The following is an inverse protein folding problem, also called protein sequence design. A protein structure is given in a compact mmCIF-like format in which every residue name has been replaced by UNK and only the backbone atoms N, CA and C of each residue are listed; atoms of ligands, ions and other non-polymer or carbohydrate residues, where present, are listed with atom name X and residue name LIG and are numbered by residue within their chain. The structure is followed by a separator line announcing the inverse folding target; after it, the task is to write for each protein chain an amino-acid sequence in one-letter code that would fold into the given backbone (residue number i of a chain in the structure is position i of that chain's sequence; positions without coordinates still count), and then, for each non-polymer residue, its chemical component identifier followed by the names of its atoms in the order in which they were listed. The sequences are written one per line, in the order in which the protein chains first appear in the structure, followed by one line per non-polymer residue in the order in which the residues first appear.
data_IF_591386321827
#
_entry.id   IF_591386321827
#
_cell.length_a   1.000
_cell.length_b   1.000
_cell.length_c   1.000
_cell.angle_alpha   90.00
_cell.angle_beta   90.00
_cell.angle_gamma   90.00
#
_symmetry.space_group_name_H-M   'P 1'
#
loop_
_entity.id
_entity.type
_entity.pdbx_description
1 polymer ?
#
# COMPACT_ATOMS: atom_id res chain seq x y z
N UNK A 1 -14.85 25.07 -9.36
CA UNK A 1 -13.38 25.01 -9.09
C UNK A 1 -12.83 24.91 -7.93
N UNK A 2 -12.36 23.54 -7.36
CA UNK A 2 -11.86 23.18 -6.06
C UNK A 2 -10.37 23.98 -5.94
N UNK A 3 -10.14 24.96 -5.05
CA UNK A 3 -8.65 25.37 -4.96
C UNK A 3 -7.81 24.16 -4.22
N UNK A 4 -7.01 23.69 -4.90
CA UNK A 4 -5.52 22.87 -4.52
C UNK A 4 -5.91 23.05 -2.96
N UNK A 5 -5.72 21.55 -2.13
CA UNK A 5 -5.18 22.17 -0.96
C UNK A 5 -3.54 22.22 -0.62
N UNK A 6 -3.56 23.25 0.10
CA UNK A 6 -1.81 23.90 0.66
C UNK A 6 -1.10 22.98 0.49
N UNK A 7 -0.68 21.69 0.96
CA UNK A 7 -0.25 20.62 0.88
C UNK A 7 -0.15 20.49 -0.62
N UNK A 8 -0.83 19.96 -1.84
CA UNK A 8 -0.67 19.66 -3.22
C UNK A 8 0.12 21.09 -3.73
N UNK A 9 0.25 22.52 -3.00
CA UNK A 9 0.62 23.63 -3.80
C UNK A 9 2.07 22.84 -3.53
N UNK A 10 2.29 22.99 -1.69
CA UNK A 10 3.55 22.66 -1.73
C UNK A 10 4.30 21.36 -2.07
N UNK A 11 4.15 20.42 -2.28
CA UNK A 11 4.61 19.74 -3.34
C UNK A 11 4.77 19.77 -4.52
N UNK A 12 3.83 20.49 -5.42
CA UNK A 12 3.84 21.12 -6.93
C UNK A 12 5.17 22.10 -6.88
N UNK A 13 5.39 22.87 -5.89
CA UNK A 13 6.39 23.99 -5.91
C UNK A 13 7.77 22.97 -5.37
N UNK A 14 7.80 22.44 -4.80
CA UNK A 14 9.16 21.32 -4.77
C UNK A 14 9.43 20.92 -5.82
N UNK A 15 8.57 19.89 -6.51
CA UNK A 15 8.67 19.35 -7.78
C UNK A 15 9.26 20.02 -8.92
N UNK A 16 9.33 21.51 -8.76
CA UNK A 16 9.35 22.51 -10.07
C UNK A 16 10.85 22.88 -9.70
N UNK A 17 11.01 23.23 -8.55
CA UNK A 17 12.45 23.55 -8.17
C UNK A 17 13.66 22.15 -8.54
N UNK A 18 12.95 21.01 -8.22
CA UNK A 18 13.40 20.12 -8.33
C UNK A 18 13.58 19.16 -9.69
N UNK A 19 13.09 19.85 -10.93
CA UNK A 19 12.92 19.46 -12.05
C UNK A 19 14.30 20.58 -12.55
N UNK A 20 14.44 22.14 -12.07
CA UNK A 20 15.60 22.95 -12.22
C UNK A 20 16.95 22.62 -11.68
N UNK A 21 16.66 21.76 -10.81
CA UNK A 21 18.51 21.61 -9.90
C UNK A 21 18.21 20.25 -10.38
N UNK A 22 19.47 19.37 -11.48
CA UNK A 22 19.73 18.43 -11.86
C UNK A 22 19.93 17.18 -10.91
N UNK A 23 20.10 15.86 -11.29
CA UNK A 23 19.98 14.83 -10.60
C UNK A 23 20.82 14.61 -10.13
N UNK A 24 22.34 15.29 -10.11
CA UNK A 24 23.56 15.38 -9.41
C UNK A 24 22.88 15.67 -7.58
N UNK A 25 22.22 16.23 -7.30
CA UNK A 25 22.21 16.41 -5.67
C UNK A 25 21.23 15.32 -5.30
N UNK A 26 20.33 14.25 -6.12
CA UNK A 26 19.56 12.85 -5.19
C UNK A 26 19.90 11.96 -5.07
N UNK A 27 19.95 12.02 -4.11
CA UNK A 27 20.38 10.15 -3.81
C UNK A 27 19.09 9.14 -4.50
N UNK A 28 18.17 9.30 -4.19
CA UNK A 28 16.89 8.70 -4.44
C UNK A 28 15.67 9.94 -4.64
N UNK A 29 15.01 9.47 -5.92
CA UNK A 29 14.23 10.36 -6.84
C UNK A 29 13.06 10.26 -5.93
N UNK A 30 12.05 11.27 -6.09
CA UNK A 30 10.40 10.98 -5.94
C UNK A 30 10.57 10.10 -7.95
N UNK A 31 8.89 9.59 -7.46
CA UNK A 31 8.30 9.08 -8.17
C UNK A 31 7.02 9.93 -8.01
N UNK A 32 6.24 9.66 -9.25
CA UNK A 32 4.57 10.28 -9.59
C UNK A 32 4.03 8.69 -9.42
N UNK A 33 3.77 8.10 -8.69
CA UNK A 33 2.08 7.18 -8.86
C UNK A 33 1.05 7.67 -9.43
N UNK A 34 0.07 7.52 -10.41
CA UNK A 34 -0.91 7.83 -11.01
C UNK A 34 -2.39 7.48 -10.36
N UNK A 35 -2.89 8.54 -9.86
CA UNK A 35 -4.24 8.44 -9.16
C UNK A 35 -4.89 6.72 -10.09
N UNK A 36 -5.56 6.50 -8.86
CA UNK A 36 -6.36 4.74 -9.41
C UNK A 36 -7.77 5.69 -9.95
N UNK A 37 -8.30 5.21 -11.71
CA UNK A 37 -9.40 4.87 -11.73
C UNK A 37 -10.33 3.99 -11.01
N UNK A 38 -11.95 4.72 -11.39
CA UNK A 38 -13.10 3.76 -10.68
C UNK A 38 -12.78 2.72 -11.02
N UNK A 39 -12.60 1.98 -12.07
CA UNK A 39 -12.44 0.89 -12.66
C UNK A 39 -11.82 -0.05 -11.92
N UNK A 40 -10.23 0.34 -11.33
CA UNK A 40 -9.41 -0.16 -10.94
C UNK A 40 -9.42 -0.16 -9.53
N UNK A 41 -10.10 1.00 -9.08
CA UNK A 41 -10.63 0.86 -7.48
C UNK A 41 -11.46 -0.29 -7.28
N UNK A 42 -12.98 -0.25 -8.18
CA UNK A 42 -13.87 -1.53 -8.18
C UNK A 42 -13.12 -2.62 -7.90
N UNK A 43 -12.09 -3.07 -9.23
CA UNK A 43 -11.58 -4.15 -9.43
C UNK A 43 -10.82 -4.52 -8.43
N UNK A 44 -9.79 -4.06 -7.67
CA UNK A 44 -9.20 -4.23 -6.39
C UNK A 44 -9.70 -4.39 -5.35
N UNK A 45 -10.95 -3.74 -4.76
CA UNK A 45 -11.80 -3.76 -3.95
C UNK A 45 -12.96 -4.88 -3.96
N UNK A 46 -13.46 -5.66 -4.97
CA UNK A 46 -14.33 -6.64 -5.55
C UNK A 46 -13.45 -7.75 -4.95
N UNK A 47 -11.86 -7.87 -5.01
CA UNK A 47 -11.27 -8.72 -4.40
C UNK A 47 -10.87 -9.35 -2.68
N UNK A 48 -11.35 -8.04 -2.09
CA UNK A 48 -11.13 -8.27 -0.73
C UNK A 48 -11.99 -9.39 0.08
N UNK A 49 -10.99 -10.29 0.88
CA UNK A 49 -11.30 -11.42 1.28
C UNK A 49 -12.93 -11.47 2.06
N UNK A 50 -13.12 -10.06 2.57
CA UNK A 50 -14.66 -10.12 2.96
C UNK A 50 -15.27 -9.67 2.54
N UNK A 51 -15.03 -8.87 1.05
CA UNK A 51 -16.47 -8.50 0.22
C UNK A 51 -16.25 -10.31 -1.15
N UNK A 52 -14.98 -10.76 -1.12
CA UNK A 52 -15.67 -12.39 -1.56
C UNK A 52 -16.64 -13.03 -0.60
N UNK A 53 -16.07 -12.87 0.74
CA UNK A 53 -16.93 -13.67 1.43
C UNK A 53 -18.80 -13.55 1.67
N UNK A 54 -18.92 -12.37 1.01
CA UNK A 54 -20.58 -12.09 1.50
C UNK A 54 -20.91 -12.30 -0.11
N UNK A 55 -19.90 -12.03 -1.22
CA UNK A 55 -20.20 -12.52 -2.81
C UNK A 55 -20.68 -13.66 -2.89
N UNK A 56 -20.20 -15.02 -2.17
CA UNK A 56 -20.33 -16.47 -2.08
C UNK A 56 -21.79 -16.52 -1.27
N UNK A 57 -22.00 -15.58 -0.36
CA UNK A 57 -23.02 -15.65 0.24
C UNK A 57 -24.74 -15.61 -0.02
N UNK A 58 -24.06 -14.37 -1.30
CA UNK A 58 -25.28 -13.78 -1.66
C UNK A 58 -25.03 -14.90 -3.41
N UNK A 59 -24.23 -15.85 -3.80
CA UNK A 59 -24.08 -16.61 -4.53
C UNK A 59 -25.40 -17.44 -3.71
N UNK A 60 -24.84 -18.46 -2.58
CA UNK A 60 -25.71 -19.09 -1.61
C UNK A 60 -27.23 -19.04 -1.96
N UNK A 61 -27.45 -17.97 -1.06
CA UNK A 61 -29.06 -17.78 -0.87
C UNK A 61 -29.88 -17.65 -2.26
N UNK A 62 -29.59 -16.70 -3.65
CA UNK A 62 -29.56 -17.06 -5.09
C UNK A 62 -30.36 -18.07 -5.35
N UNK A 63 -29.49 -19.01 -4.97
CA UNK A 63 -29.98 -20.77 -5.44
C UNK A 63 -31.11 -21.08 -5.40
N UNK A 64 -31.83 -20.43 -3.44
CA UNK A 64 -33.46 -20.78 -2.92
C UNK A 64 -33.90 -19.62 -3.46
N UNK A 65 -34.01 -18.40 -3.64
CA UNK A 65 -34.42 -17.47 -4.01
C UNK A 65 -35.01 -17.26 -5.41
N UNK A 66 -34.07 -17.60 -6.36
CA UNK A 66 -34.23 -17.51 -7.82
C UNK A 66 -34.69 -18.17 -8.68
N UNK A 67 -35.59 -18.37 -9.70
CA UNK A 67 -35.73 -19.78 -10.70
C UNK A 67 -34.71 -20.16 -11.61
N UNK A 68 -33.86 -18.28 -11.49
CA UNK A 68 -32.70 -18.44 -12.85
C UNK A 68 -31.37 -17.65 -12.01
N UNK A 69 -30.94 -18.76 -10.88
CA UNK A 69 -29.69 -18.77 -9.76
C UNK A 69 -28.68 -18.26 -11.01
N UNK A 70 -28.59 -18.98 -12.06
CA UNK A 70 -27.20 -19.24 -13.22
C UNK A 70 -27.10 -18.20 -13.34
N UNK A 71 -27.81 -17.36 -14.18
CA UNK A 71 -27.33 -16.25 -14.61
C UNK A 71 -27.08 -15.08 -13.37
N UNK A 72 -27.52 -15.36 -12.54
CA UNK A 72 -27.19 -14.22 -11.57
C UNK A 72 -25.83 -14.75 -11.13
N UNK A 73 -25.37 -16.04 -11.01
CA UNK A 73 -24.02 -16.27 -10.75
C UNK A 73 -23.09 -15.76 -11.57
N UNK A 74 -23.67 -15.47 -12.72
CA UNK A 74 -22.71 -14.93 -14.34
C UNK A 74 -22.26 -13.36 -13.87
N UNK A 75 -23.60 -12.87 -13.33
CA UNK A 75 -23.29 -11.59 -13.01
C UNK A 75 -22.21 -11.39 -12.15
N UNK A 76 -22.42 -11.74 -11.36
CA UNK A 76 -21.79 -11.45 -9.87
C UNK A 76 -20.09 -12.16 -10.05
N UNK A 77 -19.91 -12.83 -10.94
CA UNK A 77 -18.63 -13.06 -11.12
C UNK A 77 -17.86 -11.60 -12.15
N UNK A 78 -18.68 -10.77 -12.69
CA UNK A 78 -18.47 -9.48 -13.31
C UNK A 78 -19.23 -8.67 -12.55
N UNK A 79 -19.06 -8.75 -11.75
CA UNK A 79 -19.25 -7.64 -10.29
C UNK A 79 -18.86 -6.64 -10.54
N UNK A 80 -17.77 -6.45 -10.38
CA UNK A 80 -16.69 -5.24 -10.75
C UNK A 80 -17.47 -4.19 -12.09
N UNK A 81 -17.67 -4.81 -12.68
CA UNK A 81 -18.17 -4.24 -14.13
C UNK A 81 -19.35 -3.22 -13.50
N UNK A 82 -20.59 -3.89 -12.55
CA UNK A 82 -21.54 -2.98 -12.35
C UNK A 82 -22.18 -3.50 -11.03
N UNK A 83 -21.81 -3.03 -9.76
CA UNK A 83 -21.50 -3.02 -8.71
C UNK A 83 -23.00 -3.30 -8.07
N UNK A 84 -23.51 -2.27 -8.39
CA UNK A 84 -24.92 -1.41 -8.34
C UNK A 84 -26.23 -2.01 -8.74
N UNK A 85 -25.83 -3.19 -9.48
CA UNK A 85 -27.00 -4.17 -9.86
C UNK A 85 -27.76 -4.95 -8.82
N UNK A 86 -26.62 -5.41 -7.89
CA UNK A 86 -27.15 -5.76 -6.58
C UNK A 86 -28.28 -5.39 -5.81
N UNK A 87 -28.26 -3.88 -5.43
CA UNK A 87 -28.91 -3.11 -5.03
C UNK A 87 -30.15 -3.10 -5.98
N UNK A 88 -30.34 -2.61 -7.16
CA UNK A 88 -31.50 -2.51 -8.14
C UNK A 88 -32.05 -3.97 -8.00
N UNK A 89 -31.15 -5.17 -7.37
CA UNK A 89 -32.06 -6.39 -7.79
C UNK A 89 -32.39 -6.63 -6.37
N UNK A 90 -32.13 -5.77 -5.22
CA UNK A 90 -32.46 -6.59 -3.65
C UNK A 90 -33.69 -5.71 -3.90
N UNK A 91 -34.07 -4.06 -4.34
CA UNK A 91 -34.84 -3.74 -4.42
C UNK A 91 -35.86 -4.13 -5.20
N UNK A 92 -36.16 -4.27 -6.36
CA UNK A 92 -36.67 -5.03 -7.16
C UNK A 92 -37.63 -5.85 -6.17
N UNK A 93 -37.02 -6.62 -5.65
CA UNK A 93 -37.26 -8.50 -5.05
C UNK A 93 -38.45 -7.89 -3.49
N UNK A 94 -38.00 -7.24 -2.75
CA UNK A 94 -38.93 -5.90 -2.18
C UNK A 94 -40.34 -5.44 -2.20
N UNK A 95 -40.15 -5.32 -3.37
CA UNK A 95 -41.28 -4.53 -4.34
C UNK A 95 -42.02 -5.14 -5.56
N UNK A 96 -41.86 -6.18 -5.61
CA UNK A 96 -42.31 -7.21 -6.65
C UNK A 96 -42.92 -8.88 -6.26
N UNK A 97 -44.26 -8.61 -6.66
CA UNK A 97 -45.28 -9.84 -6.78
C UNK A 97 -44.67 -10.90 -8.26
N UNK A 98 -43.80 -10.52 -9.53
CA UNK A 98 -43.63 -10.95 -9.93
C UNK A 98 -42.56 -11.54 -10.03
N UNK A 99 -41.88 -11.15 -9.60
CA UNK A 99 -40.28 -11.64 -9.22
C UNK A 99 -40.22 -13.11 -9.55
N UNK A 100 -39.21 -13.25 -10.69
CA UNK A 100 -38.82 -14.97 -10.79
C UNK A 100 -38.75 -15.97 -9.79
N UNK A 101 -39.10 -15.56 -8.48
CA UNK A 101 -38.82 -16.38 -7.05
C UNK A 101 -38.77 -18.26 -7.88
N UNK A 102 -38.40 -18.90 -6.90
CA UNK A 102 -37.78 -19.93 -7.45
C UNK A 102 -39.70 -21.10 -7.12
N UNK A 103 -40.11 -21.68 -7.68
CA UNK A 103 -41.41 -22.30 -7.92
C UNK A 103 -42.43 -21.58 -8.02
N UNK A 104 -43.63 -22.43 -7.78
CA UNK A 104 -44.56 -21.35 -8.94
C UNK A 104 -46.00 -21.36 -7.42
N UNK A 105 -46.54 -20.52 -8.27
CA UNK A 105 -47.98 -19.61 -7.30
C UNK A 105 -48.78 -19.75 -8.15
N UNK A 106 -49.96 -20.95 -8.09
CA UNK A 106 -51.12 -21.04 -8.88
C UNK A 106 -52.45 -20.72 -7.91
N UNK A 107 -53.40 -19.86 -8.69
CA UNK A 107 -55.05 -19.59 -7.60
C UNK A 107 -54.73 -19.43 -6.15
N UNK A 108 -53.15 -18.88 -5.92
CA UNK A 108 -53.30 -18.85 -4.30
C UNK A 108 -52.42 -19.74 -3.83
N UNK A 109 -52.29 -21.04 -4.52
CA UNK A 109 -51.43 -22.23 -4.00
C UNK A 109 -49.88 -21.87 -4.36
N UNK A 110 -48.99 -22.27 -3.06
CA UNK A 110 -47.82 -21.93 -3.38
C UNK A 110 -47.04 -23.72 -3.59
N UNK A 111 -45.94 -24.01 -4.06
CA UNK A 111 -45.31 -24.96 -4.26
C UNK A 111 -44.23 -24.70 -2.76
N UNK A 112 -43.45 -26.16 -2.54
CA UNK A 112 -42.52 -25.67 -1.79
C UNK A 112 -41.73 -24.76 -1.51
N UNK A 113 -41.21 -25.08 -2.74
CA UNK A 113 -40.07 -24.40 -3.45
C UNK A 113 -40.54 -22.97 -3.54
N UNK A 114 -41.67 -22.30 -3.62
CA UNK A 114 -42.12 -20.96 -3.39
C UNK A 114 -41.84 -20.62 -2.23
N UNK A 115 -42.61 -21.40 -1.26
CA UNK A 115 -42.31 -21.19 0.30
C UNK A 115 -41.00 -20.95 1.03
N UNK A 116 -40.26 -21.79 0.14
CA UNK A 116 -38.52 -21.40 1.07
C UNK A 116 -37.75 -20.33 0.22
N UNK A 117 -38.14 -20.01 -1.10
CA UNK A 117 -37.71 -19.01 -1.49
C UNK A 117 -38.33 -17.26 -1.16
N UNK A 118 -39.38 -17.26 -0.33
CA UNK A 118 -40.25 -16.02 -0.26
C UNK A 118 -39.15 -16.64 1.65
N UNK A 119 -39.11 -17.33 1.93
CA UNK A 119 -38.42 -17.37 3.22
C UNK A 119 -36.85 -16.81 3.84
N UNK A 120 -36.34 -17.28 2.43
CA UNK A 120 -35.07 -16.44 1.81
C UNK A 120 -34.83 -15.29 1.58
N UNK A 121 -35.83 -14.48 1.54
CA UNK A 121 -35.64 -13.28 0.44
C UNK A 121 -35.03 -12.30 2.24
N UNK A 122 -35.26 -12.49 2.93
CA UNK A 122 -34.75 -11.63 4.12
C UNK A 122 -33.19 -11.75 4.03
N UNK A 123 -32.79 -12.85 4.12
CA UNK A 123 -31.42 -13.47 4.14
C UNK A 123 -30.69 -12.74 3.26
N UNK A 124 -31.60 -12.91 1.25
CA UNK A 124 -30.86 -12.73 0.72
C UNK A 124 -30.50 -11.02 0.47
N UNK A 125 -31.32 -10.68 0.70
CA UNK A 125 -31.51 -8.98 0.91
C UNK A 125 -30.02 -8.04 2.32
N UNK A 126 -30.53 -9.17 2.73
CA UNK A 126 -28.66 -8.77 4.28
C UNK A 126 -27.58 -9.20 3.54
N UNK A 127 -27.76 -10.33 3.04
CA UNK A 127 -26.52 -10.60 2.57
C UNK A 127 -25.74 -9.32 1.41
N UNK A 128 -26.65 -9.25 0.41
CA UNK A 128 -26.76 -7.98 -0.46
C UNK A 128 -25.90 -6.90 -0.05
N UNK A 129 -26.76 -6.43 1.26
CA UNK A 129 -26.56 -5.52 2.50
C UNK A 129 -24.99 -5.26 2.64
N UNK A 130 -24.91 -6.26 2.90
CA UNK A 130 -23.21 -6.67 3.92
C UNK A 130 -22.40 -6.71 2.79
N UNK A 131 -22.66 -7.22 1.54
CA UNK A 131 -21.77 -7.36 0.37
C UNK A 131 -21.30 -5.90 -0.29
N UNK A 132 -22.47 -4.81 0.17
CA UNK A 132 -21.72 -3.80 -0.26
C UNK A 132 -21.30 -2.58 0.34
N UNK A 133 -21.73 -3.44 2.01
CA UNK A 133 -21.14 -2.29 2.97
C UNK A 133 -19.60 -2.37 2.86
N UNK A 134 -19.08 -4.14 3.00
CA UNK A 134 -17.68 -4.57 2.93
C UNK A 134 -17.40 -4.21 1.62
N UNK A 135 -18.02 -3.97 0.22
CA UNK A 135 -17.70 -3.28 -0.82
C UNK A 135 -17.09 -1.88 -0.70
N UNK A 136 -18.01 -1.14 0.19
CA UNK A 136 -17.61 0.13 0.18
C UNK A 136 -16.62 0.74 1.58
N UNK A 137 -16.30 0.14 2.09
CA UNK A 137 -15.39 -0.03 3.06
C UNK A 137 -14.09 -0.63 2.49
N UNK A 138 -13.91 -2.06 1.84
CA UNK A 138 -12.74 -2.28 0.72
C UNK A 138 -12.30 -1.25 0.03
N UNK A 139 -13.33 0.00 -0.69
CA UNK A 139 -12.64 0.93 -1.79
C UNK A 139 -11.96 2.51 -1.02
N UNK A 140 -12.51 2.31 0.34
CA UNK A 140 -11.89 3.06 1.29
C UNK A 140 -10.17 2.91 1.62
N UNK A 141 -10.29 1.34 2.03
CA UNK A 141 -9.06 0.98 2.04
C UNK A 141 -7.97 0.69 1.14
N UNK A 142 -8.36 0.16 -0.24
CA UNK A 142 -7.44 0.48 -1.42
C UNK A 142 -7.17 2.13 -2.07
N UNK A 143 -7.81 2.60 -1.35
CA UNK A 143 -8.16 4.22 -1.69
C UNK A 143 -6.43 4.84 -0.77
N UNK A 144 -6.70 4.63 0.59
CA UNK A 144 -6.05 4.95 1.46
C UNK A 144 -4.65 4.26 1.02
N UNK A 145 -4.40 2.72 1.43
CA UNK A 145 -3.39 2.60 0.66
C UNK A 145 -2.42 2.71 -0.08
N UNK A 146 -3.56 3.28 -1.55
CA UNK A 146 -2.87 3.84 -2.73
C UNK A 146 -2.08 4.98 -2.60
N UNK A 147 -3.15 5.88 -1.27
CA UNK A 147 -2.27 7.45 -1.74
C UNK A 147 -1.48 7.67 -0.54
N UNK A 148 -1.11 6.67 0.55
CA UNK A 148 0.25 6.09 1.40
C UNK A 148 0.89 5.76 0.32
N UNK A 149 0.76 5.32 -0.65
CA UNK A 149 2.03 4.31 -1.78
C UNK A 149 2.57 5.59 -2.15
N UNK A 150 1.41 6.85 -2.93
CA UNK A 150 1.93 7.73 -3.56
C UNK A 150 2.46 8.75 -2.65
N UNK A 151 2.30 8.22 -1.75
CA UNK A 151 3.17 9.60 -0.99
C UNK A 151 4.58 9.04 -0.80
N UNK A 152 4.36 7.84 -0.37
CA UNK A 152 5.55 7.00 -0.26
C UNK A 152 6.68 6.97 -1.64
N UNK A 153 6.45 7.10 -2.14
CA UNK A 153 7.04 7.01 -3.68
C UNK A 153 7.38 8.75 -4.26
N UNK A 154 6.46 9.87 -3.47
CA UNK A 154 7.02 10.57 -3.84
C UNK A 154 8.37 11.58 -2.88
N UNK A 155 8.66 10.96 -1.83
CA UNK A 155 9.39 11.15 -1.34
C UNK A 155 10.47 11.36 -2.19
N UNK A 156 11.90 11.92 -1.53
CA UNK A 156 13.35 12.17 -1.99
C UNK A 156 14.45 11.89 -0.82
N UNK A 157 15.07 11.02 -1.29
CA UNK A 157 16.27 10.80 -0.38
C UNK A 157 17.64 11.67 -0.46
N UNK A 158 17.95 12.54 0.12
CA UNK A 158 19.15 13.30 0.07
C UNK A 158 20.38 12.46 -0.42
N UNK A 159 21.45 13.12 -0.75
CA UNK A 159 22.40 12.45 -0.40
C UNK A 159 22.94 12.71 0.98
N UNK A 160 24.31 11.51 1.05
CA UNK A 160 24.65 11.52 2.78
C UNK A 160 25.44 13.22 3.15
N UNK A 161 25.44 13.19 3.97
CA UNK A 161 25.99 14.42 4.01
C UNK A 161 27.60 14.45 3.97
N UNK A 162 28.30 15.83 4.21
CA UNK A 162 30.22 15.42 3.91
C UNK A 162 30.17 14.49 5.41
N UNK A 163 29.65 14.87 6.80
CA UNK A 163 29.75 13.42 7.87
C UNK A 163 29.94 12.62 7.22
N UNK A 164 28.78 11.97 6.99
CA UNK A 164 28.43 10.24 6.75
C UNK A 164 29.89 9.52 5.89
N UNK A 165 29.67 10.78 4.35
CA UNK A 165 30.49 10.55 3.50
C UNK A 165 32.25 10.30 4.01
N UNK A 166 32.75 11.27 4.36
CA UNK A 166 34.21 11.39 5.03
C UNK A 166 34.26 10.06 5.96
N UNK A 167 32.80 9.55 6.91
CA UNK A 167 33.22 8.21 7.53
C UNK A 167 33.06 6.79 6.11
N UNK A 168 32.39 6.96 5.34
CA UNK A 168 32.18 6.13 4.36
C UNK A 168 33.98 6.33 3.70
N UNK A 169 34.52 6.76 3.38
CA UNK A 169 35.27 6.63 2.80
C UNK A 169 36.46 6.50 3.41
N UNK A 170 36.32 5.94 4.86
CA UNK A 170 37.04 5.76 5.97
C UNK A 170 37.22 3.44 5.26
N UNK A 171 38.31 3.26 5.63
CA UNK A 171 38.37 2.09 6.18
C UNK A 171 37.96 1.27 7.26
N UNK A 172 37.40 0.29 7.74
CA UNK A 172 36.51 -0.05 8.25
C UNK A 172 37.29 -0.25 9.97
N UNK A 173 38.58 -0.36 10.03
CA UNK A 173 39.53 0.03 10.81
C UNK A 173 39.58 1.22 11.31
N UNK A 174 40.44 2.44 10.54
CA UNK A 174 40.52 3.67 10.55
C UNK A 174 39.07 4.16 11.25
N UNK A 175 37.61 3.70 10.78
CA UNK A 175 36.32 4.11 11.32
C UNK A 175 36.61 3.99 12.38
N UNK A 176 36.78 2.64 12.95
CA UNK A 176 36.69 2.23 14.16
C UNK A 176 37.10 3.04 15.47
N UNK A 177 38.75 3.20 15.32
CA UNK A 177 39.49 3.55 15.77
C UNK A 177 39.00 5.72 16.24
N UNK A 178 38.57 6.23 14.83
CA UNK A 178 38.19 7.52 15.12
C UNK A 178 37.06 7.34 16.01
N UNK A 179 35.71 6.48 16.11
CA UNK A 179 34.93 6.39 16.69
C UNK A 179 35.06 6.00 18.32
N UNK A 180 35.90 5.04 18.76
CA UNK A 180 36.57 4.93 20.17
C UNK A 180 37.23 5.97 20.52
N UNK A 181 38.30 6.53 19.96
CA UNK A 181 38.58 8.19 20.48
C UNK A 181 38.15 9.08 20.42
N UNK A 182 37.24 9.21 19.26
CA UNK A 182 37.02 10.38 19.57
C UNK A 182 35.52 10.77 19.45
N UNK A 183 34.75 9.61 19.48
CA UNK A 183 33.17 9.56 19.55
C UNK A 183 32.93 10.46 17.77
N UNK A 184 31.25 10.32 17.69
CA UNK A 184 30.99 11.87 16.85
C UNK A 184 29.02 11.70 17.32
N UNK A 185 28.73 12.37 17.85
CA UNK A 185 27.40 12.56 18.76
C UNK A 185 26.73 12.99 17.43
N UNK A 186 27.03 13.63 16.31
CA UNK A 186 26.40 13.88 15.67
C UNK A 186 26.34 13.04 14.23
N UNK A 187 27.09 12.21 13.80
CA UNK A 187 27.24 11.21 13.52
C UNK A 187 25.82 9.97 13.61
N UNK A 188 25.46 10.00 15.04
CA UNK A 188 24.74 9.07 15.02
C UNK A 188 23.27 9.82 14.90
N UNK A 189 23.35 10.84 15.12
CA UNK A 189 22.24 12.21 14.66
C UNK A 189 22.08 11.67 12.98
N UNK A 190 23.04 12.33 12.30
CA UNK A 190 23.07 11.74 10.59
C UNK A 190 22.12 10.81 10.08
N UNK A 191 23.15 9.89 10.36
CA UNK A 191 22.95 8.32 10.20
C UNK A 191 21.43 7.93 10.18
N UNK A 192 21.00 8.18 11.43
CA UNK A 192 19.72 7.92 11.59
C UNK A 192 18.36 8.78 10.58
N UNK A 193 18.95 9.88 10.69
CA UNK A 193 17.80 10.84 9.45
C UNK A 193 17.83 10.61 8.29
N UNK A 194 19.47 10.12 7.95
CA UNK A 194 19.46 9.51 6.13
C UNK A 194 18.54 8.53 6.16
N UNK A 195 18.50 7.50 6.95
CA UNK A 195 18.40 6.01 7.00
C UNK A 195 16.44 5.78 7.70
N UNK A 196 16.24 7.36 7.82
CA UNK A 196 15.00 7.16 8.35
C UNK A 196 14.57 7.79 6.89
N UNK A 197 14.95 8.41 5.78
CA UNK A 197 13.90 9.02 4.84
C UNK A 197 14.67 8.02 3.86
N UNK A 198 15.34 6.89 3.16
CA UNK A 198 15.66 5.50 2.86
C UNK A 198 14.69 4.56 3.21
N UNK A 199 14.45 4.43 4.51
CA UNK A 199 13.11 3.65 5.26
C UNK A 199 11.85 3.80 4.43
N UNK A 200 11.57 5.41 4.40
CA UNK A 200 10.18 5.72 4.53
C UNK A 200 9.98 5.99 2.85
N UNK A 201 11.40 5.91 2.10
CA UNK A 201 10.69 6.03 0.16
C UNK A 201 10.92 4.95 -0.16
N UNK A 202 11.51 3.83 0.39
CA UNK A 202 11.71 2.16 -0.38
C UNK A 202 10.71 0.98 0.72
N UNK A 203 10.07 0.21 -0.42
CA UNK A 203 9.21 -0.58 -0.20
C UNK A 203 10.25 -1.93 0.42
N UNK A 204 8.98 -2.94 0.87
CA UNK A 204 9.57 -3.99 1.69
C UNK A 204 10.32 -4.54 0.38
N UNK A 205 10.00 -4.82 -0.77
CA UNK A 205 10.60 -5.28 -2.09
C UNK A 205 11.55 -4.88 -2.66
N UNK A 206 11.62 -3.44 -2.16
CA UNK A 206 12.83 -2.23 -2.72
C UNK A 206 14.35 -3.26 -1.64
N UNK A 207 13.61 -2.89 -0.45
CA UNK A 207 14.42 -3.60 0.89
C UNK A 207 15.36 -4.86 0.28
N UNK A 208 14.54 -6.19 0.41
CA UNK A 208 14.66 -7.07 -0.28
C UNK A 208 16.01 -7.14 -1.29
N UNK A 209 15.85 -6.13 -2.53
CA UNK A 209 16.21 -6.46 -3.41
C UNK A 209 17.82 -5.24 -3.51
N UNK A 210 17.65 -4.66 -2.20
CA UNK A 210 19.05 -4.03 -1.64
C UNK A 210 19.71 -5.68 -0.88
N UNK A 211 19.38 -6.24 -0.14
CA UNK A 211 19.84 -7.28 0.64
C UNK A 211 20.43 -8.07 -0.15
N UNK A 212 19.66 -8.84 -1.07
CA UNK A 212 20.30 -9.89 -1.96
C UNK A 212 20.74 -9.09 -3.31
N UNK A 213 21.31 -7.96 -3.88
CA UNK A 213 21.87 -7.27 -4.73
C UNK A 213 21.36 -7.40 -5.80
N UNK A 214 20.20 -7.30 -5.91
CA UNK A 214 19.61 -7.31 -7.16
C UNK A 214 19.25 -5.74 -7.62
N UNK A 215 20.48 -5.54 -8.74
CA UNK A 215 20.90 -4.47 -9.22
C UNK A 215 19.79 -3.29 -10.24
N UNK A 216 19.20 -4.61 -10.68
CA UNK A 216 18.40 -4.38 -12.12
C UNK A 216 17.23 -4.13 -11.76
N UNK A 217 16.49 -5.23 -10.92
CA UNK A 217 15.14 -4.92 -10.54
C UNK A 217 15.38 -3.63 -9.66
N UNK A 218 15.94 -3.22 -8.67
CA UNK A 218 15.98 -2.02 -7.85
C UNK A 218 16.19 -1.08 -8.81
N UNK A 219 17.10 -0.88 -10.03
CA UNK A 219 17.07 0.24 -10.62
C UNK A 219 16.00 0.36 -11.51
N UNK A 220 15.12 -0.53 -11.99
CA UNK A 220 13.94 -0.30 -12.51
C UNK A 220 13.02 -0.06 -11.67
N UNK A 221 12.65 -0.37 -9.99
CA UNK A 221 11.48 -0.46 -9.45
C UNK A 221 11.53 1.55 -9.02
N UNK A 222 12.47 2.00 -8.78
CA UNK A 222 13.25 3.71 -8.28
C UNK A 222 13.52 4.46 -9.70
N UNK A 223 13.01 3.87 -10.82
CA UNK A 223 13.54 4.50 -12.19
C UNK A 223 14.89 4.85 -12.12
N UNK A 224 16.17 4.28 -12.01
CA UNK A 224 17.61 5.28 -11.94
C UNK A 224 18.19 3.89 -12.82
N UNK A 225 19.01 4.72 -13.78
CA UNK A 225 20.28 3.76 -14.65
C UNK A 225 20.68 2.54 -13.48
N UNK A 226 21.27 1.60 -13.91
CA UNK A 226 21.53 0.82 -13.05
C UNK A 226 22.92 0.70 -12.02
N UNK A 227 24.02 1.58 -12.87
CA UNK A 227 25.41 1.72 -12.15
C UNK A 227 24.80 3.01 -11.05
N UNK A 228 23.77 3.39 -11.36
CA UNK A 228 22.96 4.40 -10.19
C UNK A 228 22.99 3.86 -9.20
N UNK A 229 22.06 2.41 -9.28
CA UNK A 229 20.99 1.76 -8.65
C UNK A 229 22.40 0.83 -7.60
N UNK A 230 23.93 0.64 -8.09
CA UNK A 230 24.71 -0.21 -7.66
C UNK A 230 25.47 0.78 -6.50
N UNK A 231 25.49 2.21 -6.40
CA UNK A 231 26.28 3.47 -6.38
C UNK A 231 25.19 3.30 -5.10
N UNK A 232 23.91 3.39 -5.03
CA UNK A 232 22.77 3.82 -4.12
C UNK A 232 23.08 2.35 -3.03
N UNK A 233 22.73 1.03 -3.59
CA UNK A 233 22.61 -0.05 -2.62
C UNK A 233 23.97 -0.31 -2.15
N UNK A 234 24.99 0.48 -2.44
CA UNK A 234 26.68 0.08 -1.92
C UNK A 234 26.38 1.49 -0.58
N UNK A 235 25.87 2.26 -0.90
CA UNK A 235 26.02 3.19 0.04
C UNK A 235 24.88 3.12 1.30
N UNK A 236 23.73 2.70 1.35
CA UNK A 236 22.95 2.23 2.06
C UNK A 236 23.26 0.76 2.84
N UNK A 237 23.65 -0.49 2.22
CA UNK A 237 24.73 -1.29 2.86
C UNK A 237 26.23 -0.45 3.74
N UNK A 238 26.93 -0.20 3.60
CA UNK A 238 28.00 0.78 4.27
C UNK A 238 27.46 1.37 5.34
N UNK A 239 26.56 1.97 4.69
CA UNK A 239 25.49 2.87 6.11
C UNK A 239 25.00 2.13 7.03
N UNK A 240 24.82 1.11 7.23
CA UNK A 240 24.02 0.21 7.97
C UNK A 240 25.01 -0.02 8.51
N UNK A 241 26.05 -0.87 7.80
CA UNK A 241 27.23 -1.76 8.87
C UNK A 241 27.60 -0.29 9.94
N UNK A 242 27.98 0.72 9.17
CA UNK A 242 28.52 1.88 9.94
C UNK A 242 27.60 2.15 11.34
N UNK A 243 26.29 1.99 11.19
CA UNK A 243 24.82 2.06 12.58
C UNK A 243 25.76 1.02 13.47
N UNK A 244 25.93 0.20 12.79
CA UNK A 244 25.58 -1.30 13.66
C UNK A 244 27.38 -1.41 14.39
N UNK A 245 28.29 -0.46 13.98
CA UNK A 245 29.64 -0.98 14.51
C UNK A 245 29.39 0.58 15.57
N UNK A 246 28.68 1.72 15.21
CA UNK A 246 28.66 2.36 16.55
C UNK A 246 27.77 2.12 17.62
N UNK A 247 26.61 1.69 17.32
CA UNK A 247 26.10 0.42 18.88
C UNK A 247 26.97 -0.71 19.24
N UNK A 248 27.97 -0.84 18.75
CA UNK A 248 28.81 -1.74 19.33
C UNK A 248 29.94 -1.10 20.04
N UNK A 249 30.19 0.10 20.09
CA UNK A 249 31.24 0.96 20.44
C UNK A 249 30.80 1.25 21.55
N UNK A 250 31.70 0.32 22.83
CA UNK A 250 31.32 0.96 24.58
C UNK A 250 31.60 2.60 24.42
N UNK A 251 30.80 3.38 25.27
CA UNK A 251 31.34 4.81 25.69
C UNK A 251 32.25 4.34 26.79
N UNK A 252 33.44 5.57 26.08
CA UNK A 252 34.80 5.46 26.92
C UNK A 252 33.86 5.74 28.25
N UNK A 253 35.26 4.75 29.10
CA UNK A 253 34.96 4.65 30.28
C UNK A 253 35.80 5.58 30.82
N UNK A 254 34.99 6.86 31.48
CA UNK A 254 35.51 7.47 32.29
C UNK A 254 36.52 7.04 33.05
N UNK A 255 37.49 7.56 32.90
CA UNK A 255 39.15 7.09 33.63
C UNK A 255 38.50 8.33 34.62
N UNK A 256 38.20 8.23 36.16
CA UNK A 256 38.07 8.22 37.12
C UNK A 256 39.70 8.68 37.63
N UNK A 257 40.27 9.82 37.35
CA UNK A 257 41.82 10.09 38.16
C UNK A 257 41.67 10.21 39.40
N UNK A 258 42.40 8.81 40.35
CA UNK A 258 42.59 8.96 41.74
C UNK A 258 43.57 9.70 41.52
N UNK A 259 44.37 10.84 41.68
CA UNK A 259 44.63 11.63 42.11
C UNK A 259 45.24 10.79 43.46
N UNK A 260 46.32 10.66 43.65
CA UNK A 260 46.98 10.44 45.10
C UNK A 260 47.65 11.57 45.70
#
# INVERSE_FOLDING_TARGET
MKRPKKTEIFINLKLNEIQKQGFEHVFIPSSKLASLTQSELIKKAVYNPSVQKQKKEVEHLSKFVFKKWEKLTNQLERIHENPDFLQQLSINIAHDTHARLAGFKILGIKSPKRKEAQRNIVQFNEAVRKFLDCLEFSKKEVLQAHREEQYRVAQIVEQPTETIKHFLDMSSEARKNVLQIKGNPNLHRELSIFLNQVNSRLSADEHKMINSNDFRSFAKSIDVPTNKAKQIIEIIKQTKEMRNQIKLIKPPRQRLAITK
#
